data_IF_909477880633
#
_entry.id   IF_909477880633
#
_cell.length_a   1.000
_cell.length_b   1.000
_cell.length_c   1.000
_cell.angle_alpha   90.00
_cell.angle_beta   90.00
_cell.angle_gamma   90.00
#
_symmetry.space_group_name_H-M   'P 1'
#
loop_
_entity.id
_entity.type
_entity.pdbx_description
1 polymer ?
#
# COMPACT_ATOMS: atom_id res chain seq x y z
N UNK A 1 73.06 -23.47 -32.78
CA UNK A 1 73.68 -22.81 -31.68
C UNK A 1 73.77 -20.77 -32.68
N UNK A 2 72.76 -20.69 -32.54
CA UNK A 2 72.76 -19.15 -33.14
C UNK A 2 73.11 -18.24 -31.81
N UNK A 3 73.90 -17.53 -32.13
CA UNK A 3 74.57 -16.51 -30.80
C UNK A 3 73.83 -15.25 -31.62
N UNK A 4 72.30 -15.11 -30.75
CA UNK A 4 71.37 -13.97 -30.55
C UNK A 4 72.34 -12.54 -30.78
N UNK A 5 71.85 -11.69 -32.11
CA UNK A 5 71.78 -10.49 -31.60
C UNK A 5 71.24 -9.97 -30.24
N UNK A 6 72.12 -8.93 -29.76
CA UNK A 6 71.18 -8.07 -29.04
C UNK A 6 70.27 -7.27 -29.14
N UNK A 7 68.81 -8.41 -28.88
CA UNK A 7 67.62 -7.70 -29.23
C UNK A 7 67.56 -7.11 -28.08
N UNK A 8 67.04 -5.86 -28.00
CA UNK A 8 66.29 -4.91 -26.92
C UNK A 8 65.63 -5.53 -26.25
N UNK A 9 65.69 -6.01 -24.97
CA UNK A 9 64.79 -6.90 -24.13
C UNK A 9 63.87 -5.65 -23.71
N UNK A 10 62.74 -6.03 -23.13
CA UNK A 10 61.46 -4.86 -22.68
C UNK A 10 62.10 -4.92 -21.13
N UNK A 11 61.90 -3.64 -20.99
CA UNK A 11 62.07 -3.28 -19.73
C UNK A 11 61.21 -3.80 -18.46
N UNK A 12 60.50 -4.57 -18.83
CA UNK A 12 59.31 -5.05 -17.84
C UNK A 12 59.15 -6.85 -18.23
N UNK A 13 59.01 -7.48 -17.37
CA UNK A 13 58.30 -8.61 -17.08
C UNK A 13 59.21 -10.35 -17.81
N UNK A 14 60.53 -9.82 -17.30
CA UNK A 14 61.95 -10.44 -17.82
C UNK A 14 62.15 -11.61 -16.65
N UNK A 15 61.55 -12.45 -16.77
CA UNK A 15 62.74 -13.80 -15.68
C UNK A 15 63.63 -14.38 -16.55
N UNK A 16 65.01 -14.38 -15.41
CA UNK A 16 66.45 -14.50 -16.46
C UNK A 16 66.82 -15.81 -15.42
N UNK A 17 67.26 -17.08 -15.98
CA UNK A 17 67.69 -17.81 -15.37
C UNK A 17 69.40 -17.79 -15.21
N UNK A 18 69.86 -18.23 -14.03
CA UNK A 18 71.15 -18.33 -14.01
C UNK A 18 72.01 -18.60 -15.13
N UNK A 19 73.20 -18.12 -15.16
CA UNK A 19 73.75 -18.49 -16.54
C UNK A 19 74.57 -19.52 -16.09
N UNK A 20 74.73 -20.76 -17.20
CA UNK A 20 74.95 -22.07 -17.16
C UNK A 20 76.60 -21.44 -17.87
N UNK A 21 77.43 -22.15 -17.09
CA UNK A 21 78.27 -22.21 -18.21
C UNK A 21 78.52 -23.82 -19.06
N UNK A 22 79.29 -23.65 -20.73
CA UNK A 22 78.93 -24.72 -21.83
C UNK A 22 80.44 -25.11 -21.61
N UNK A 23 81.60 -24.43 -21.22
CA UNK A 23 82.46 -25.17 -21.48
C UNK A 23 83.57 -24.89 -20.12
N UNK A 24 84.43 -25.75 -19.89
CA UNK A 24 84.81 -25.68 -18.71
C UNK A 24 85.77 -24.72 -18.13
N UNK A 25 86.18 -23.55 -19.43
CA UNK A 25 87.30 -22.82 -19.22
C UNK A 25 86.41 -21.82 -19.05
N UNK A 26 84.96 -21.66 -18.36
CA UNK A 26 83.95 -20.70 -18.16
C UNK A 26 84.02 -19.53 -19.13
N UNK A 27 84.54 -19.47 -20.31
CA UNK A 27 84.30 -18.85 -21.58
C UNK A 27 83.23 -18.12 -22.40
N UNK A 28 82.05 -18.89 -22.05
CA UNK A 28 80.70 -19.13 -23.01
C UNK A 28 79.68 -19.61 -21.74
N UNK A 29 78.28 -18.88 -21.43
CA UNK A 29 77.58 -18.86 -20.56
C UNK A 29 76.06 -18.80 -21.44
N UNK A 30 75.45 -19.63 -21.03
CA UNK A 30 73.76 -19.67 -21.56
C UNK A 30 72.92 -19.39 -20.58
N UNK A 31 72.12 -18.12 -21.02
CA UNK A 31 70.89 -17.69 -19.81
C UNK A 31 69.78 -17.74 -20.92
N UNK A 32 68.98 -18.46 -20.00
CA UNK A 32 67.73 -18.84 -20.32
C UNK A 32 66.59 -17.63 -19.68
N UNK A 33 66.27 -16.13 -20.84
CA UNK A 33 65.42 -15.39 -20.66
C UNK A 33 63.67 -15.74 -20.97
N UNK A 34 62.93 -15.70 -20.12
CA UNK A 34 61.69 -15.69 -20.33
C UNK A 34 60.90 -13.89 -20.51
N UNK A 35 60.54 -14.10 -21.51
CA UNK A 35 59.78 -12.46 -21.56
C UNK A 35 58.54 -12.25 -22.31
N UNK A 36 58.04 -12.23 -20.92
CA UNK A 36 56.34 -11.28 -20.81
C UNK A 36 55.44 -13.02 -20.69
N UNK A 37 56.08 -13.62 -19.22
CA UNK A 37 55.50 -14.80 -19.17
C UNK A 37 54.20 -14.88 -18.50
N UNK A 38 53.50 -13.59 -18.02
CA UNK A 38 52.09 -13.16 -18.01
C UNK A 38 51.46 -12.80 -19.16
N UNK A 39 51.71 -12.42 -20.36
CA UNK A 39 51.17 -12.45 -21.68
C UNK A 39 50.34 -13.56 -21.88
N UNK A 40 51.26 -15.06 -21.70
CA UNK A 40 50.78 -16.02 -22.11
C UNK A 40 49.74 -16.81 -21.39
N UNK A 41 50.38 -16.20 -19.95
CA UNK A 41 48.92 -16.47 -19.00
C UNK A 41 47.59 -16.01 -19.26
N UNK A 42 47.37 -14.57 -19.68
CA UNK A 42 45.97 -14.32 -19.51
C UNK A 42 45.68 -14.02 -21.31
N UNK A 43 46.69 -14.56 -22.09
CA UNK A 43 45.63 -14.96 -23.02
C UNK A 43 45.00 -16.46 -22.71
N UNK A 44 45.90 -17.41 -22.39
CA UNK A 44 44.89 -18.20 -22.04
C UNK A 44 43.86 -18.41 -21.06
N UNK A 45 44.22 -17.59 -19.92
CA UNK A 45 43.34 -18.14 -19.09
C UNK A 45 41.95 -16.69 -18.52
N UNK A 46 42.30 -15.70 -19.81
CA UNK A 46 41.72 -14.10 -19.84
C UNK A 46 40.17 -14.90 -19.95
N UNK A 47 39.72 -15.51 -20.40
CA UNK A 47 38.35 -15.99 -20.39
C UNK A 47 37.75 -16.65 -19.14
N UNK A 48 38.23 -17.48 -19.03
CA UNK A 48 38.01 -18.03 -17.55
C UNK A 48 38.15 -16.85 -16.25
N UNK A 49 39.02 -16.31 -16.25
CA UNK A 49 38.94 -15.30 -15.24
C UNK A 49 37.98 -14.14 -15.36
N UNK A 50 37.30 -13.58 -16.74
CA UNK A 50 36.03 -12.94 -17.28
C UNK A 50 35.01 -13.84 -16.90
N UNK A 51 34.99 -14.88 -17.18
CA UNK A 51 33.87 -15.77 -16.49
C UNK A 51 33.55 -16.00 -15.14
N UNK A 52 34.78 -16.47 -14.26
CA UNK A 52 34.32 -16.58 -13.13
C UNK A 52 34.29 -14.76 -12.51
N UNK A 53 34.59 -13.82 -12.87
CA UNK A 53 34.57 -12.66 -12.54
C UNK A 53 32.74 -12.28 -12.71
N UNK A 54 32.48 -12.44 -13.78
CA UNK A 54 30.73 -12.25 -14.49
C UNK A 54 29.79 -13.06 -13.24
N UNK A 55 30.79 -14.56 -12.98
CA UNK A 55 29.96 -15.02 -12.29
C UNK A 55 29.64 -14.90 -10.62
N UNK A 56 30.76 -14.34 -9.99
CA UNK A 56 30.98 -13.45 -8.80
C UNK A 56 29.92 -12.40 -8.59
N UNK A 57 29.92 -11.51 -9.45
CA UNK A 57 28.95 -10.10 -9.92
C UNK A 57 27.64 -10.85 -9.93
N UNK A 58 27.12 -11.89 -10.43
CA UNK A 58 25.76 -12.30 -10.99
C UNK A 58 25.48 -13.07 -9.43
N UNK A 59 26.48 -13.70 -8.12
CA UNK A 59 25.98 -14.30 -7.18
C UNK A 59 25.68 -13.51 -6.17
N UNK A 60 27.20 -11.80 -6.04
CA UNK A 60 26.70 -10.48 -5.25
C UNK A 60 25.52 -10.28 -5.64
N UNK A 61 24.82 -9.94 -7.14
CA UNK A 61 23.35 -9.63 -6.81
C UNK A 61 22.54 -10.43 -6.44
N UNK A 62 22.47 -11.70 -6.51
CA UNK A 62 22.04 -12.52 -6.09
C UNK A 62 21.10 -12.46 -4.75
N UNK A 63 22.70 -12.47 -3.76
CA UNK A 63 22.69 -12.36 -2.62
C UNK A 63 21.73 -10.85 -1.92
N UNK A 64 22.49 -9.89 -2.80
CA UNK A 64 21.76 -8.75 -2.54
C UNK A 64 20.37 -8.66 -2.68
N UNK A 65 19.66 -9.19 -3.87
CA UNK A 65 18.44 -9.32 -3.74
C UNK A 65 17.55 -10.07 -2.74
N UNK A 66 18.04 -11.31 -3.11
CA UNK A 66 17.76 -12.23 -1.35
C UNK A 66 17.59 -11.88 -0.18
N UNK A 67 18.53 -10.43 0.33
CA UNK A 67 18.36 -9.58 1.57
C UNK A 67 17.24 -8.88 1.19
N UNK A 68 17.14 -8.53 0.14
CA UNK A 68 15.89 -7.10 0.09
C UNK A 68 14.59 -8.04 -0.10
N UNK A 69 14.30 -9.33 -0.56
CA UNK A 69 12.99 -10.00 -0.29
C UNK A 69 12.66 -10.10 0.98
N UNK A 70 13.85 -10.97 1.65
CA UNK A 70 13.82 -11.12 3.24
C UNK A 70 13.55 -10.06 4.21
N UNK A 71 13.71 -8.72 3.76
CA UNK A 71 13.32 -7.16 4.19
C UNK A 71 12.40 -7.40 4.47
N UNK A 72 11.68 -7.28 2.87
CA UNK A 72 10.38 -6.83 2.65
C UNK A 72 9.35 -8.12 3.28
N UNK A 73 9.66 -9.24 3.20
CA UNK A 73 8.46 -10.53 4.14
C UNK A 73 8.55 -10.53 5.30
N UNK A 74 9.80 -9.72 6.25
CA UNK A 74 9.70 -9.68 7.71
C UNK A 74 9.05 -8.61 8.11
N UNK A 75 8.57 -7.22 7.07
CA UNK A 75 8.16 -6.40 7.61
C UNK A 75 6.80 -6.64 7.16
N UNK A 76 6.18 -7.36 5.61
CA UNK A 76 4.90 -7.74 6.03
C UNK A 76 4.57 -8.84 6.67
N UNK A 77 5.11 -9.61 7.51
CA UNK A 77 5.25 -10.52 8.42
C UNK A 77 4.46 -9.65 10.03
N UNK A 78 5.54 -8.55 9.83
CA UNK A 78 5.54 -7.79 11.20
C UNK A 78 4.00 -6.66 11.52
N UNK A 79 3.87 -6.26 9.91
CA UNK A 79 2.31 -5.93 10.03
C UNK A 79 1.52 -6.70 10.16
N UNK A 80 1.29 -7.94 9.42
CA UNK A 80 0.62 -8.92 9.75
C UNK A 80 0.11 -9.24 11.39
N UNK A 81 1.12 -8.95 11.83
CA UNK A 81 1.31 -9.62 13.42
C UNK A 81 0.77 -8.11 14.48
N UNK A 82 1.08 -7.38 13.65
CA UNK A 82 0.72 -5.84 14.41
C UNK A 82 -0.96 -5.75 14.35
N UNK A 83 -1.07 -6.52 13.03
CA UNK A 83 -2.83 -6.17 13.02
C UNK A 83 -3.62 -7.26 13.53
N UNK A 84 -3.09 -8.54 13.54
CA UNK A 84 -3.75 -9.74 14.41
C UNK A 84 -4.07 -9.30 15.57
N UNK A 85 -3.09 -7.98 16.26
CA UNK A 85 -2.81 -8.06 17.91
C UNK A 85 -4.17 -6.61 18.27
N UNK A 86 -3.93 -5.87 16.66
CA UNK A 86 -5.44 -4.93 17.03
C UNK A 86 -6.08 -5.20 16.91
N UNK A 87 -6.79 -6.32 15.84
CA UNK A 87 -7.89 -6.91 15.46
C UNK A 87 -8.46 -7.95 17.24
N UNK A 88 -7.48 -8.60 17.64
CA UNK A 88 -7.75 -9.24 18.69
C UNK A 88 -8.59 -8.11 20.08
N UNK A 89 -7.88 -6.85 20.13
CA UNK A 89 -7.93 -6.06 21.06
C UNK A 89 -9.67 -5.04 20.49
N UNK A 90 -9.43 -5.19 19.26
CA UNK A 90 -10.57 -4.36 19.10
C UNK A 90 -11.87 -4.69 19.01
N UNK A 91 -11.29 -6.55 18.95
CA UNK A 91 -12.90 -7.07 19.12
C UNK A 91 -12.77 -7.83 20.60
N UNK A 92 -12.09 -7.67 21.16
CA UNK A 92 -12.09 -7.75 23.40
C UNK A 92 -12.72 -6.80 23.44
N UNK A 93 -12.82 -5.50 23.29
CA UNK A 93 -13.30 -4.63 23.92
C UNK A 93 -15.02 -4.59 23.68
N UNK A 94 -16.12 -4.38 22.28
CA UNK A 94 -17.01 -5.28 22.62
C UNK A 94 -17.25 -6.36 22.90
N UNK A 95 -16.85 -7.27 22.80
CA UNK A 95 -16.52 -8.57 23.57
C UNK A 95 -17.08 -8.39 24.99
N UNK A 96 -15.65 -7.83 26.04
CA UNK A 96 -16.10 -7.55 27.37
C UNK A 96 -17.27 -6.87 28.02
N UNK A 97 -17.66 -5.52 26.81
CA UNK A 97 -18.89 -4.94 27.30
C UNK A 97 -20.05 -5.70 27.37
N UNK A 98 -20.08 -6.56 26.19
CA UNK A 98 -21.39 -7.82 26.00
C UNK A 98 -21.62 -8.37 27.13
N UNK A 99 -20.23 -8.99 27.29
CA UNK A 99 -20.36 -9.83 29.12
C UNK A 99 -20.69 -9.11 30.28
N UNK A 100 -20.28 -8.10 30.14
CA UNK A 100 -20.43 -6.93 31.55
C UNK A 100 -22.11 -6.93 31.42
N UNK A 101 -22.50 -6.75 30.48
CA UNK A 101 -24.20 -5.93 30.24
C UNK A 101 -25.09 -7.57 30.19
N UNK A 102 -24.61 -8.53 29.91
CA UNK A 102 -24.75 -9.72 30.62
C UNK A 102 -24.95 -10.35 31.96
N UNK A 103 -24.11 -10.16 32.50
CA UNK A 103 -23.71 -10.80 33.68
C UNK A 103 -24.65 -9.48 34.58
N UNK A 104 -24.92 -8.25 34.31
CA UNK A 104 -25.29 -7.00 34.80
C UNK A 104 -26.90 -7.51 34.98
N UNK A 105 -27.68 -7.84 33.94
CA UNK A 105 -28.82 -8.31 33.28
C UNK A 105 -29.43 -9.54 34.05
N UNK A 106 -28.11 -10.75 34.63
CA UNK A 106 -28.23 -11.87 35.44
C UNK A 106 -28.63 -11.48 37.11
N UNK A 107 -28.58 -10.10 37.34
CA UNK A 107 -28.80 -9.14 39.15
C UNK A 107 -30.61 -9.35 38.83
N UNK A 108 -31.17 -9.96 40.19
CA UNK A 108 -32.33 -9.82 40.05
C UNK A 108 -33.02 -8.62 40.58
N UNK A 109 -31.52 -7.51 40.98
CA UNK A 109 -32.20 -6.37 41.00
C UNK A 109 -32.04 -5.23 39.89
N UNK A 110 -31.50 -6.09 39.14
CA UNK A 110 -32.34 -5.34 37.77
C UNK A 110 -33.17 -5.63 37.21
N UNK A 111 -33.85 -6.64 37.42
CA UNK A 111 -34.99 -7.49 37.13
C UNK A 111 -36.61 -6.22 37.70
N UNK A 112 -36.20 -5.16 38.53
CA UNK A 112 -36.76 -4.08 39.05
C UNK A 112 -36.71 -3.22 38.68
N UNK A 113 -35.98 -2.84 37.48
CA UNK A 113 -35.27 -1.47 37.04
C UNK A 113 -35.39 -2.03 35.45
N UNK A 114 -36.91 -0.99 34.52
CA UNK A 114 -37.15 -1.92 33.11
C UNK A 114 -36.20 -0.62 32.70
N UNK A 115 -35.81 0.36 32.49
CA UNK A 115 -35.25 1.05 31.88
C UNK A 115 -34.17 0.60 31.95
N UNK A 116 -32.89 0.76 32.95
CA UNK A 116 -32.01 -0.23 32.92
C UNK A 116 -31.67 -1.11 32.16
N UNK A 117 -32.90 -2.09 32.31
CA UNK A 117 -32.48 -3.38 31.36
C UNK A 117 -32.77 -3.56 30.20
N UNK A 118 -33.40 -2.21 29.81
CA UNK A 118 -33.60 -1.35 28.21
C UNK A 118 -32.41 -1.46 27.89
N UNK A 119 -31.75 -0.52 28.59
CA UNK A 119 -30.41 0.77 28.09
C UNK A 119 -29.28 -0.67 28.10
N UNK A 120 -29.16 -1.87 29.04
CA UNK A 120 -28.08 -2.86 28.49
C UNK A 120 -28.45 -3.76 27.63
N UNK A 121 -29.83 -3.91 27.22
CA UNK A 121 -29.67 -4.85 25.79
C UNK A 121 -29.63 -4.24 24.64
N UNK A 122 -29.82 -2.66 24.53
CA UNK A 122 -29.55 -1.60 24.00
C UNK A 122 -27.86 -1.76 24.01
N UNK A 123 -27.31 -1.73 24.42
CA UNK A 123 -25.46 -2.02 24.50
C UNK A 123 -25.21 -3.08 23.81
N UNK A 124 -25.91 -4.62 24.19
CA UNK A 124 -25.79 -5.43 24.22
C UNK A 124 -25.78 -5.44 22.61
N UNK A 125 -26.83 -5.06 21.91
CA UNK A 125 -27.09 -5.22 20.04
C UNK A 125 -26.59 -4.51 19.51
N UNK A 126 -25.90 -3.60 19.80
CA UNK A 126 -25.08 -2.17 19.41
C UNK A 126 -23.48 -2.69 19.41
N UNK A 127 -22.89 -3.56 20.28
CA UNK A 127 -21.86 -3.79 20.23
C UNK A 127 -22.15 -5.43 19.73
N UNK A 128 -22.97 -5.87 19.65
CA UNK A 128 -23.11 -7.30 18.47
C UNK A 128 -23.13 -6.71 16.86
N UNK A 129 -24.00 -5.68 16.88
CA UNK A 129 -23.99 -5.14 15.14
C UNK A 129 -22.36 -4.45 14.90
N UNK A 130 -21.55 -4.09 15.62
CA UNK A 130 -20.74 -3.38 15.98
C UNK A 130 -19.43 -4.96 15.16
N UNK A 131 -19.61 -5.55 15.89
CA UNK A 131 -18.65 -7.23 16.14
C UNK A 131 -19.05 -7.47 14.42
N UNK A 132 -20.29 -7.40 13.91
CA UNK A 132 -20.70 -8.16 12.77
C UNK A 132 -20.18 -7.50 11.57
N UNK A 133 -20.06 -5.99 12.01
CA UNK A 133 -19.53 -5.48 10.37
C UNK A 133 -17.81 -5.44 10.84
N UNK A 134 -17.56 -5.70 11.90
CA UNK A 134 -15.96 -6.10 11.79
C UNK A 134 -15.71 -7.59 10.99
N UNK A 135 -16.38 -8.52 11.48
CA UNK A 135 -16.41 -9.57 10.73
C UNK A 135 -16.51 -9.75 9.43
N UNK A 136 -17.55 -8.94 9.06
CA UNK A 136 -18.24 -8.71 7.37
C UNK A 136 -17.14 -8.29 6.73
N UNK A 137 -16.67 -7.14 7.38
CA UNK A 137 -15.44 -6.08 6.47
C UNK A 137 -13.99 -6.91 6.01
N UNK A 138 -13.47 -7.91 7.30
CA UNK A 138 -12.44 -8.66 6.88
C UNK A 138 -12.88 -9.46 5.96
N UNK A 139 -13.86 -10.35 5.98
CA UNK A 139 -14.64 -11.55 4.96
C UNK A 139 -14.67 -10.93 3.28
N UNK A 140 -14.79 -9.92 3.45
CA UNK A 140 -14.75 -8.50 2.50
C UNK A 140 -13.71 -8.61 1.55
N UNK A 141 -12.72 -8.24 2.73
CA UNK A 141 -11.46 -7.67 2.08
C UNK A 141 -10.79 -9.11 1.92
N UNK A 142 -10.86 -10.54 2.49
CA UNK A 142 -10.07 -11.55 2.06
C UNK A 142 -10.81 -11.99 0.64
N UNK A 143 -12.15 -11.82 0.65
CA UNK A 143 -12.63 -12.44 -0.96
C UNK A 143 -12.07 -11.60 -1.90
N UNK A 144 -12.04 -10.03 -1.97
CA UNK A 144 -11.60 -8.86 -2.92
C UNK A 144 -9.54 -9.70 -3.20
N UNK A 145 -9.18 -9.71 -1.94
CA UNK A 145 -7.97 -10.54 -2.04
C UNK A 145 -8.09 -11.67 -3.31
N UNK A 146 -8.58 -12.69 -2.62
CA UNK A 146 -8.67 -14.04 -3.97
C UNK A 146 -8.92 -13.60 -5.15
N UNK A 147 -9.30 -12.42 -5.56
CA UNK A 147 -10.14 -11.98 -6.91
C UNK A 147 -11.18 -12.74 -7.12
N UNK A 148 -12.04 -13.01 -5.59
CA UNK A 148 -13.26 -14.49 -6.27
C UNK A 148 -14.57 -13.47 -5.87
N UNK A 149 -14.65 -12.55 -6.04
CA UNK A 149 -16.14 -11.27 -5.54
C UNK A 149 -16.07 -10.85 -7.36
N UNK A 150 -17.16 -11.05 -7.69
CA UNK A 150 -18.05 -10.79 -8.62
C UNK A 150 -18.69 -9.59 -8.45
N UNK A 151 -18.53 -8.50 -8.87
CA UNK A 151 -19.13 -7.05 -9.00
C UNK A 151 -20.29 -6.89 -9.90
N UNK A 152 -21.36 -6.85 -9.12
CA UNK A 152 -22.92 -6.74 -9.66
C UNK A 152 -23.28 -4.99 -9.77
N UNK A 153 -22.79 -4.58 -10.83
CA UNK A 153 -22.93 -3.37 -11.22
C UNK A 153 -24.57 -2.74 -11.72
N UNK A 154 -24.71 -1.71 -11.25
CA UNK A 154 -25.75 -1.34 -12.13
C UNK A 154 -25.69 0.26 -12.10
N UNK A 155 -26.65 0.97 -12.28
CA UNK A 155 -26.74 2.46 -12.52
C UNK A 155 -26.94 2.82 -11.02
N UNK A 156 -26.16 3.55 -9.85
CA UNK A 156 -26.42 3.91 -8.39
C UNK A 156 -26.36 5.14 -8.74
N UNK A 157 -27.53 5.51 -8.31
CA UNK A 157 -28.06 7.13 -7.70
C UNK A 157 -27.15 7.87 -6.59
N UNK A 158 -26.30 8.89 -7.07
CA UNK A 158 -25.54 9.56 -5.84
C UNK A 158 -26.03 9.95 -4.75
N UNK A 159 -27.10 10.90 -4.93
CA UNK A 159 -27.30 12.02 -3.79
C UNK A 159 -28.22 10.56 -3.03
N UNK A 160 -29.20 9.97 -3.19
CA UNK A 160 -29.64 9.41 -2.01
C UNK A 160 -29.11 8.36 -1.49
N UNK A 161 -27.88 7.69 -2.09
CA UNK A 161 -26.91 6.98 -1.75
C UNK A 161 -25.73 8.07 -0.26
N UNK A 162 -25.38 9.34 -0.86
CA UNK A 162 -24.44 10.00 0.23
C UNK A 162 -25.33 10.28 0.86
N UNK A 163 -26.65 11.04 0.96
CA UNK A 163 -27.38 11.70 1.70
C UNK A 163 -27.69 10.80 3.45
N UNK A 164 -28.01 9.40 3.18
CA UNK A 164 -27.88 8.12 4.11
C UNK A 164 -26.57 8.38 4.04
N UNK A 165 -25.66 8.42 3.84
CA UNK A 165 -24.20 8.66 4.76
C UNK A 165 -24.34 9.82 5.45
N UNK A 166 -24.40 10.93 4.98
CA UNK A 166 -24.46 12.49 5.62
C UNK A 166 -25.22 11.94 6.82
N UNK A 167 -26.46 11.31 7.11
CA UNK A 167 -27.56 11.33 7.71
C UNK A 167 -26.50 10.29 9.04
N UNK A 168 -26.37 9.46 8.58
CA UNK A 168 -25.36 8.57 9.47
C UNK A 168 -24.20 9.58 10.28
N UNK A 169 -23.42 10.00 9.95
CA UNK A 169 -22.51 10.96 10.17
C UNK A 169 -23.08 11.85 11.53
N UNK A 170 -24.21 12.43 10.66
CA UNK A 170 -24.30 14.07 11.44
C UNK A 170 -25.16 13.40 12.88
N UNK A 171 -26.04 11.97 13.00
CA UNK A 171 -26.39 11.26 14.07
C UNK A 171 -25.40 10.90 15.23
N UNK A 172 -24.32 10.65 14.83
CA UNK A 172 -23.27 10.21 15.46
C UNK A 172 -22.24 11.43 15.61
N UNK A 173 -21.97 12.06 14.85
CA UNK A 173 -20.85 13.14 15.28
C UNK A 173 -20.88 14.06 16.63
N UNK A 174 -20.10 14.14 17.65
CA UNK A 174 -19.73 14.92 18.29
C UNK A 174 -19.45 16.60 18.09
N UNK A 175 -19.00 16.24 16.62
CA UNK A 175 -18.15 18.20 16.37
C UNK A 175 -19.55 18.32 15.32
N UNK A 176 -19.67 19.65 15.13
CA UNK A 176 -20.11 20.00 14.15
C UNK A 176 -19.55 19.62 13.07
N UNK A 177 -20.48 19.23 12.14
CA UNK A 177 -20.42 18.23 10.83
C UNK A 177 -21.15 18.86 9.22
N UNK A 178 -20.27 19.80 8.77
CA UNK A 178 -20.73 20.25 7.29
C UNK A 178 -20.68 19.61 6.40
N UNK A 179 -21.49 19.19 5.85
CA UNK A 179 -21.24 18.53 4.38
C UNK A 179 -21.66 19.46 3.09
N UNK A 180 -21.16 19.71 2.14
CA UNK A 180 -21.12 20.30 0.55
C UNK A 180 -21.28 19.56 -0.48
N UNK A 181 -22.56 19.10 -1.04
CA UNK A 181 -22.17 18.44 -2.13
C UNK A 181 -22.78 19.10 -3.60
N UNK A 182 -22.10 18.90 -4.87
CA UNK A 182 -21.66 19.19 -6.02
C UNK A 182 -21.36 18.31 -7.37
N UNK A 183 -22.69 17.95 -7.41
CA UNK A 183 -22.82 16.35 -8.59
C UNK A 183 -23.24 16.76 -9.72
N UNK A 184 -22.03 16.94 -10.33
CA UNK A 184 -22.50 17.00 -11.99
C UNK A 184 -22.71 15.66 -12.69
N UNK A 185 -22.18 14.70 -12.25
CA UNK A 185 -22.16 13.21 -12.38
C UNK A 185 -23.81 12.83 -11.23
N UNK A 186 -25.18 12.24 -11.73
CA UNK A 186 -25.62 12.14 -10.59
C UNK A 186 -25.95 10.54 -10.89
N UNK A 187 -25.51 9.98 -11.01
CA UNK A 187 -25.14 8.37 -11.47
C UNK A 187 -24.56 7.74 -11.50
N UNK A 188 -23.59 6.54 -11.05
CA UNK A 188 -22.53 6.49 -12.09
C UNK A 188 -22.82 4.67 -11.48
N UNK A 189 -22.00 3.70 -12.90
CA UNK A 189 -22.13 2.38 -13.06
C UNK A 189 -21.27 1.65 -11.56
N UNK A 190 -22.01 1.47 -11.06
CA UNK A 190 -20.99 0.19 -9.93
C UNK A 190 -21.95 -0.27 -9.26
N UNK A 191 -21.03 -1.42 -8.15
CA UNK A 191 -21.65 -2.27 -7.03
C UNK A 191 -22.20 -1.65 -5.92
N UNK A 192 -23.31 -1.11 -6.25
CA UNK A 192 -24.07 -0.57 -4.81
C UNK A 192 -23.46 -0.65 -3.45
N UNK A 193 -23.94 -1.74 -3.29
CA UNK A 193 -23.31 -2.30 -1.42
C UNK A 193 -21.72 -1.92 -1.25
N UNK A 194 -21.10 -2.35 -2.30
CA UNK A 194 -19.42 -1.66 -2.39
C UNK A 194 -19.08 -0.69 -2.31
N UNK A 195 -20.12 0.46 -3.13
CA UNK A 195 -19.46 1.18 -3.89
C UNK A 195 -20.37 2.57 -2.19
N UNK A 196 -21.24 2.34 -2.31
CA UNK A 196 -21.36 2.91 -0.72
C UNK A 196 -20.84 2.85 0.49
N UNK A 197 -20.10 1.29 0.58
CA UNK A 197 -19.42 1.36 1.87
C UNK A 197 -17.89 1.73 1.30
N UNK A 198 -17.12 1.71 0.30
CA UNK A 198 -16.30 2.69 -0.33
C UNK A 198 -16.28 3.90 0.34
N UNK A 199 -17.41 4.68 -0.07
CA UNK A 199 -17.65 6.45 0.06
C UNK A 199 -17.84 6.64 1.54
N UNK A 200 -18.42 5.72 2.09
CA UNK A 200 -18.59 5.79 3.67
C UNK A 200 -17.27 5.45 4.56
N UNK A 201 -16.12 4.67 3.95
CA UNK A 201 -14.92 5.10 4.63
C UNK A 201 -14.25 5.76 4.60
N UNK A 202 -13.99 5.92 3.21
CA UNK A 202 -13.76 7.70 3.26
C UNK A 202 -14.05 9.05 4.16
N UNK A 203 -15.92 8.89 4.03
CA UNK A 203 -16.08 9.85 5.08
C UNK A 203 -16.19 9.36 6.49
N UNK A 204 -15.95 8.30 6.78
CA UNK A 204 -15.21 7.83 8.36
C UNK A 204 -13.87 8.36 8.30
N UNK A 205 -13.31 8.27 7.55
CA UNK A 205 -11.34 8.94 7.81
C UNK A 205 -11.30 10.36 7.88
N UNK A 206 -12.40 11.44 7.56
CA UNK A 206 -12.41 12.55 7.20
C UNK A 206 -12.97 13.04 8.28
N UNK A 207 -14.00 12.31 9.26
CA UNK A 207 -13.90 12.33 10.63
C UNK A 207 -13.23 12.27 11.68
N UNK A 208 -12.98 10.92 11.53
CA UNK A 208 -11.94 10.32 12.56
C UNK A 208 -9.97 11.05 12.24
N UNK A 209 -9.70 11.61 10.93
CA UNK A 209 -8.61 12.33 11.10
C UNK A 209 -9.04 13.98 10.52
N UNK A 210 -10.12 14.44 11.30
CA UNK A 210 -10.20 15.91 11.57
C UNK A 210 -9.46 16.20 13.27
N UNK A 211 -9.28 17.49 12.87
CA UNK A 211 -8.52 18.69 13.59
C UNK A 211 -9.04 18.77 14.88
N UNK A 212 -8.34 18.58 15.87
CA UNK A 212 -8.91 18.39 17.54
C UNK A 212 -9.78 19.76 17.73
N UNK A 213 -9.30 21.13 17.39
CA UNK A 213 -10.96 22.08 17.27
C UNK A 213 -11.12 22.38 16.11
N UNK A 214 -12.43 22.95 16.02
CA UNK A 214 -12.99 23.27 14.62
C UNK A 214 -14.52 22.24 14.12
N UNK A 215 -14.95 22.69 13.09
CA UNK A 215 -15.96 22.26 12.50
C UNK A 215 -15.45 21.21 11.69
N UNK A 216 -15.63 20.12 11.06
CA UNK A 216 -15.41 19.08 9.97
C UNK A 216 -16.24 19.10 9.05
N UNK A 217 -15.87 19.63 7.59
CA UNK A 217 -15.71 20.18 6.73
C UNK A 217 -15.93 19.55 5.85
N UNK A 218 -16.54 18.44 4.84
CA UNK A 218 -16.46 17.33 4.07
C UNK A 218 -16.97 18.04 2.49
N UNK A 219 -16.38 17.96 2.00
CA UNK A 219 -17.13 18.15 0.42
C UNK A 219 -16.64 16.99 -0.55
N UNK A 220 -18.45 16.50 -0.95
CA UNK A 220 -18.37 15.90 -1.91
C UNK A 220 -18.71 15.87 -3.49
N UNK A 221 -17.84 15.72 -4.15
CA UNK A 221 -18.34 16.01 -5.65
C UNK A 221 -17.72 15.20 -6.61
N UNK A 222 -19.28 14.89 -7.50
CA UNK A 222 -19.13 14.62 -9.12
C UNK A 222 -18.55 14.68 -10.23
N UNK A 223 -18.12 14.27 -10.87
CA UNK A 223 -18.17 14.35 -12.50
C UNK A 223 -17.88 12.98 -12.96
N UNK A 224 -17.79 13.20 -14.65
CA UNK A 224 -17.77 12.55 -15.70
C UNK A 224 -16.80 13.41 -16.78
N UNK A 225 -15.89 12.72 -16.88
CA UNK A 225 -14.79 13.02 -18.14
C UNK A 225 -13.99 11.92 -18.49
N UNK A 226 -13.77 11.92 -19.86
CA UNK A 226 -13.08 11.29 -20.58
C UNK A 226 -13.60 9.74 -20.51
N UNK A 227 -14.52 9.35 -20.10
CA UNK A 227 -14.89 8.08 -20.11
C UNK A 227 -14.99 7.28 -18.41
N UNK A 228 -14.95 8.47 -18.12
CA UNK A 228 -14.83 8.10 -16.21
C UNK A 228 -15.58 8.41 -15.54
N UNK A 229 -16.42 8.37 -14.43
CA UNK A 229 -17.16 9.03 -13.45
C UNK A 229 -15.95 8.65 -12.10
N UNK A 230 -16.25 10.16 -11.88
CA UNK A 230 -15.43 10.27 -10.60
C UNK A 230 -16.00 10.75 -9.52
N UNK A 231 -15.88 10.41 -8.07
CA UNK A 231 -16.60 10.75 -6.87
C UNK A 231 -15.08 10.97 -5.88
N UNK A 232 -15.22 12.39 -5.76
CA UNK A 232 -14.09 13.29 -4.89
C UNK A 232 -14.74 13.54 -3.58
N UNK A 233 -13.77 12.96 -2.64
CA UNK A 233 -14.34 13.39 -1.18
C UNK A 233 -13.10 13.90 -0.08
N UNK A 234 -13.60 15.49 -0.31
CA UNK A 234 -12.29 16.17 0.63
C UNK A 234 -12.91 16.68 2.06
N UNK A 235 -11.73 16.48 2.55
CA UNK A 235 -11.91 16.96 4.17
C UNK A 235 -11.30 18.37 4.77
N UNK A 236 -11.45 19.24 5.82
CA UNK A 236 -10.09 20.14 6.56
C UNK A 236 -9.90 19.55 7.40
N UNK A 237 -9.09 18.30 7.40
CA UNK A 237 -8.58 17.66 8.54
C UNK A 237 -6.99 17.74 8.61
N UNK A 238 -6.49 16.83 9.25
CA UNK A 238 -4.83 16.78 9.74
C UNK A 238 -4.00 16.72 8.16
N UNK A 239 -4.54 16.01 7.28
CA UNK A 239 -3.84 15.84 6.26
C UNK A 239 -2.88 14.52 6.25
N UNK A 240 -2.00 14.12 5.40
CA UNK A 240 -0.65 13.69 5.46
C UNK A 240 0.44 13.67 4.12
N UNK A 241 1.36 13.13 4.93
CA UNK A 241 2.95 13.26 3.71
C UNK A 241 2.49 12.59 2.51
N UNK A 242 3.58 13.38 1.90
CA UNK A 242 4.28 12.50 0.24
C UNK A 242 4.66 11.20 0.78
N UNK A 243 5.11 11.11 1.60
CA UNK A 243 5.69 9.57 2.12
C UNK A 243 4.78 8.83 2.16
N UNK A 244 3.66 9.44 3.44
CA UNK A 244 2.35 8.35 3.81
C UNK A 244 1.77 8.07 2.45
N UNK A 245 1.65 8.72 1.70
CA UNK A 245 0.81 9.08 0.10
C UNK A 245 1.51 7.98 -0.46
N UNK A 246 2.29 6.80 -0.18
CA UNK A 246 2.78 5.96 -1.12
C UNK A 246 2.24 4.96 -0.77
N UNK A 247 1.98 4.99 0.85
CA UNK A 247 1.73 3.33 1.96
C UNK A 247 0.00 3.35 2.27
N UNK A 248 -0.30 4.58 1.98
CA UNK A 248 -2.04 4.85 2.59
C UNK A 248 -3.04 3.46 2.34
N UNK A 249 -3.24 3.76 1.23
CA UNK A 249 -3.57 1.99 0.20
C UNK A 249 -3.52 0.35 0.84
N UNK A 250 -1.76 0.86 1.39
CA UNK A 250 -1.14 -0.57 1.76
C UNK A 250 -2.19 -1.27 3.13
N UNK A 251 -2.53 -2.75 2.86
CA UNK A 251 -3.27 -2.78 4.18
C UNK A 251 -1.92 -2.80 5.61
N UNK A 252 -3.01 -2.73 6.28
CA UNK A 252 -2.50 -2.60 7.92
C UNK A 252 -1.94 -1.12 7.83
N UNK A 253 -1.10 0.23 7.03
CA UNK A 253 -0.60 1.44 7.43
C UNK A 253 -0.88 2.39 7.76
N UNK A 254 -0.55 2.96 8.93
CA UNK A 254 -1.33 4.22 9.30
C UNK A 254 -0.21 5.37 9.55
N UNK A 255 -1.23 6.35 8.88
CA UNK A 255 0.20 7.66 8.30
C UNK A 255 0.95 7.93 9.46
N UNK A 256 2.00 8.44 9.05
CA UNK A 256 3.19 8.52 10.03
C UNK A 256 2.53 9.55 11.38
N UNK A 257 2.01 10.57 11.27
CA UNK A 257 1.65 11.67 11.53
C UNK A 257 1.01 11.18 12.71
N UNK A 258 -0.04 9.90 12.65
CA UNK A 258 -0.91 9.02 14.08
C UNK A 258 0.20 8.45 14.81
N UNK A 259 1.22 8.37 14.13
CA UNK A 259 1.74 7.60 15.46
C UNK A 259 2.60 8.33 15.93
N UNK A 260 2.97 9.21 15.84
CA UNK A 260 3.71 10.58 17.08
C UNK A 260 2.67 11.52 17.62
N UNK A 261 1.54 11.40 17.44
CA UNK A 261 0.43 11.85 18.04
C UNK A 261 -0.38 11.61 19.29
N UNK A 262 -1.19 12.51 19.78
CA UNK A 262 -2.34 12.32 20.57
C UNK A 262 -3.09 11.04 19.97
N UNK A 263 -3.43 11.62 18.84
CA UNK A 263 -4.11 10.58 17.64
C UNK A 263 -3.99 9.10 17.48
N UNK A 264 -2.44 9.39 18.12
CA UNK A 264 -2.32 7.65 18.45
C UNK A 264 -3.79 6.39 19.09
N UNK A 265 -4.60 7.25 19.70
CA UNK A 265 -5.75 6.27 20.42
C UNK A 265 -6.78 6.39 19.57
N UNK A 266 -6.87 7.14 18.05
CA UNK A 266 -7.91 6.50 17.13
C UNK A 266 -8.04 5.28 16.18
N UNK A 267 -9.52 4.59 17.16
CA UNK A 267 -9.61 3.21 16.94
C UNK A 267 -9.69 3.08 15.48
N UNK A 268 -8.60 1.95 14.67
CA UNK A 268 -9.03 1.65 13.69
C UNK A 268 -8.00 0.44 12.52
N UNK A 269 -8.08 -0.28 12.25
CA UNK A 269 -6.82 -1.19 11.71
C UNK A 269 -6.14 -1.05 10.59
N UNK A 270 -6.39 0.05 9.75
CA UNK A 270 -5.51 0.52 8.72
C UNK A 270 -6.29 -0.30 7.45
N UNK A 271 -7.53 -0.68 7.42
CA UNK A 271 -8.24 -1.68 6.46
C UNK A 271 -9.04 -0.96 5.40
N UNK A 272 -9.56 0.75 6.24
CA UNK A 272 -10.40 1.10 5.39
C UNK A 272 -10.14 1.89 4.20
N UNK A 273 -8.49 2.64 3.65
CA UNK A 273 -8.37 2.69 2.44
C UNK A 273 -7.97 1.71 1.94
N UNK A 274 -7.35 0.80 2.51
CA UNK A 274 -7.48 -0.81 1.67
C UNK A 274 -8.33 -1.62 0.95
N UNK A 275 -9.79 -1.43 1.95
CA UNK A 275 -10.93 -1.70 1.20
C UNK A 275 -10.90 -0.94 0.14
N UNK A 276 -11.02 0.46 -0.07
CA UNK A 276 -11.75 1.29 -1.06
C UNK A 276 -10.64 0.91 -2.09
N UNK A 277 -9.44 0.66 -1.80
CA UNK A 277 -9.02 0.56 -3.12
C UNK A 277 -8.92 -0.57 -3.76
N UNK A 278 -9.32 -2.01 -2.70
CA UNK A 278 -9.56 -3.34 -3.36
C UNK A 278 -11.19 -2.95 -4.10
N UNK A 279 -12.06 -2.44 -3.69
CA UNK A 279 -13.31 -2.06 -4.15
C UNK A 279 -12.59 -1.26 -5.66
N UNK A 280 -12.19 -0.77 -5.96
CA UNK A 280 -12.00 0.12 -6.86
C UNK A 280 -11.49 -0.72 -7.60
N UNK A 281 -10.40 -1.56 -7.61
CA UNK A 281 -9.66 -2.82 -8.37
C UNK A 281 -10.76 -3.25 -9.13
N UNK A 282 -11.46 -3.85 -8.48
CA UNK A 282 -12.46 -4.69 -8.27
C UNK A 282 -13.75 -4.71 -9.38
N UNK A 283 -13.67 -2.69 -9.23
CA UNK A 283 -14.21 -2.03 -10.20
C UNK A 283 -14.00 -2.16 -11.74
N UNK A 284 -12.81 -2.81 -11.65
CA UNK A 284 -11.74 -2.44 -13.26
C UNK A 284 -11.45 -0.47 -13.20
N UNK A 285 -11.15 0.13 -11.88
CA UNK A 285 -11.31 1.46 -11.76
C UNK A 285 -10.06 1.74 -10.72
N UNK A 286 -10.09 2.97 -10.33
CA UNK A 286 -8.57 3.38 -9.56
C UNK A 286 -9.12 4.30 -8.46
N UNK A 287 -8.19 4.32 -7.50
CA UNK A 287 -8.23 5.44 -6.42
C UNK A 287 -7.31 6.16 -5.91
N UNK A 288 -7.16 7.93 -6.15
CA UNK A 288 -6.06 8.80 -5.73
C UNK A 288 -6.29 9.38 -4.74
N UNK A 289 -5.25 10.11 -4.00
CA UNK A 289 -4.79 10.76 -3.11
C UNK A 289 -4.08 12.20 -3.38
N UNK A 290 -4.67 13.38 -2.69
CA UNK A 290 -4.12 14.72 -2.61
C UNK A 290 -3.98 14.86 -0.91
N UNK A 291 -3.17 15.92 -0.82
CA UNK A 291 -3.02 16.55 0.65
C UNK A 291 -2.00 17.17 0.84
N UNK A 292 -2.27 18.32 1.74
CA UNK A 292 -1.72 19.13 2.33
C UNK A 292 -1.93 19.01 3.51
N UNK A 293 -0.33 18.95 4.89
CA UNK A 293 -0.30 18.53 5.91
C UNK A 293 -0.96 19.47 5.96
N UNK A 294 -1.63 18.86 7.44
CA UNK A 294 -2.38 20.64 8.43
C UNK A 294 -3.39 21.34 7.60
N UNK A 295 -3.90 21.02 5.97
CA UNK A 295 -4.80 21.76 5.53
C UNK A 295 -5.97 20.93 4.96
N UNK A 296 -5.81 19.72 4.50
CA UNK A 296 -6.94 18.72 3.76
C UNK A 296 -6.36 17.53 3.65
N UNK A 297 -7.32 16.24 3.29
CA UNK A 297 -6.75 15.31 2.56
C UNK A 297 -8.22 15.36 1.73
N UNK A 298 -7.93 14.62 0.04
CA UNK A 298 -8.76 14.39 -0.46
C UNK A 298 -8.52 13.31 -1.57
N UNK A 299 -9.61 12.44 -1.78
CA UNK A 299 -9.36 11.03 -2.58
C UNK A 299 -10.52 10.93 -3.49
N UNK A 300 -10.47 10.53 -4.91
CA UNK A 300 -10.86 10.72 -5.91
C UNK A 300 -11.14 9.10 -6.31
N UNK A 301 -12.07 8.66 -6.54
CA UNK A 301 -12.57 7.45 -7.27
C UNK A 301 -12.87 7.52 -8.46
N UNK A 302 -11.97 6.76 -9.26
CA UNK A 302 -12.23 6.92 -10.82
C UNK A 302 -12.68 5.42 -11.28
N UNK A 303 -14.19 5.37 -12.00
CA UNK A 303 -15.08 4.08 -12.35
C UNK A 303 -15.38 4.19 -14.01
N UNK A 304 -15.13 3.40 -14.67
CA UNK A 304 -15.49 3.62 -16.09
C UNK A 304 -17.13 4.02 -16.37
N UNK A 305 -17.25 4.88 -17.01
CA UNK A 305 -18.60 5.46 -17.40
C UNK A 305 -18.77 4.00 -18.29
N UNK A 306 -20.50 4.32 -17.86
CA UNK A 306 -21.64 3.50 -18.70
C UNK A 306 -21.40 3.35 -20.21
N UNK A 307 -21.50 2.33 -21.00
CA UNK A 307 -21.06 2.34 -22.64
C UNK A 307 -22.06 3.17 -23.08
N UNK A 308 -23.41 3.97 -22.87
CA UNK A 308 -24.02 4.83 -22.83
C UNK A 308 -23.36 6.09 -23.38
N UNK A 309 -23.32 6.48 -22.08
CA UNK A 309 -22.59 7.79 -21.83
C UNK A 309 -21.35 7.92 -23.10
N UNK A 310 -20.43 7.65 -23.32
CA UNK A 310 -19.65 7.02 -24.17
C UNK A 310 -19.46 7.55 -25.61
N UNK A 311 -20.99 6.76 -25.81
CA UNK A 311 -21.85 6.70 -27.15
C UNK A 311 -22.25 8.61 -27.43
N UNK A 312 -22.61 9.07 -26.38
CA UNK A 312 -23.30 10.60 -25.94
C UNK A 312 -22.17 11.45 -26.46
N UNK A 313 -20.85 11.03 -25.61
CA UNK A 313 -19.76 12.20 -25.46
C UNK A 313 -19.45 11.96 -27.29
N UNK A 314 -19.15 11.02 -27.80
CA UNK A 314 -18.24 10.83 -28.73
C UNK A 314 -19.52 11.45 -30.35
N UNK A 315 -20.99 11.44 -29.99
CA UNK A 315 -21.98 12.38 -30.64
C UNK A 315 -21.79 13.62 -30.75
N UNK A 316 -21.21 14.22 -29.43
CA UNK A 316 -21.14 15.73 -29.40
C UNK A 316 -19.50 16.17 -30.17
N UNK A 317 -18.44 15.54 -29.70
CA UNK A 317 -17.61 15.77 -30.64
C UNK A 317 -16.93 15.61 -32.04
N UNK A 318 -18.07 14.27 -32.43
CA UNK A 318 -18.59 14.04 -33.82
C UNK A 318 -18.94 14.93 -34.26
N UNK A 319 -19.43 16.45 -34.09
CA UNK A 319 -20.67 17.20 -34.68
C UNK A 319 -19.63 18.60 -34.40
N UNK A 320 -18.69 18.92 -33.83
CA UNK A 320 -17.64 19.98 -33.89
C UNK A 320 -16.71 19.84 -35.36
N UNK A 321 -16.44 18.90 -35.86
CA UNK A 321 -15.81 18.21 -37.11
C UNK A 321 -16.35 19.38 -38.40
#
# INVERSE_FOLDING_TARGET
LQVSKKEKLPLWGIIKSAPFAIKSDSTEAVQLVLVNPYKVFFERMGLLMIASFIMLVLVIGCIIYQIKVIIYQKKVAKLREDFSYAMIHDMKTPLSSIMMCSDALNDEKIESMPELKKSFLGVVKSETVHLLKLINRLLTISRLESHKLTMFKEKVQLEPMLERIMETFKAKSTKPLHFTLNLQAKEVNADKEYLEEAVYNLVDNAVKYSKDEGEVEIEITSECSGGYSCIKVRDNGIGFSEEDKRKIFDKFERGSAIKSSRLGKVAGFGLGLNYVYRVMEAHGGTVTASSVVGKFSEFTLYMSASEEEDTENKMIDGKQN
#
